data_IF_993873884471
#
_entry.id   IF_993873884471
#
_cell.length_a   1.000
_cell.length_b   1.000
_cell.length_c   1.000
_cell.angle_alpha   90.00
_cell.angle_beta   90.00
_cell.angle_gamma   90.00
#
_symmetry.space_group_name_H-M   'P 1'
#
loop_
_entity.id
_entity.type
_entity.pdbx_description
1 polymer ?
#
# COMPACT_ATOMS: atom_id res chain seq x y z
N UNK A 1 5.72 -5.10 -19.28
CA UNK A 1 6.99 -5.50 -18.28
C UNK A 1 6.83 -4.52 -17.06
N UNK A 2 6.19 -5.58 -16.19
CA UNK A 2 5.69 -4.80 -14.86
C UNK A 2 7.29 -5.03 -14.00
N UNK A 3 7.12 -3.87 -14.00
CA UNK A 3 7.95 -3.52 -12.71
C UNK A 3 8.09 -3.42 -10.97
N UNK A 4 7.80 -4.21 -10.14
CA UNK A 4 7.57 -3.96 -9.12
C UNK A 4 8.40 -2.56 -8.33
N UNK A 5 7.54 -1.42 -7.33
CA UNK A 5 7.93 -0.82 -6.91
C UNK A 5 8.65 -1.08 -6.10
N UNK A 6 9.33 0.19 -5.71
CA UNK A 6 10.79 0.48 -4.80
C UNK A 6 10.51 1.39 -3.87
N UNK A 7 11.09 0.89 -2.50
CA UNK A 7 10.48 2.02 -1.21
C UNK A 7 11.76 3.12 -1.49
N UNK A 8 11.11 4.22 -1.29
CA UNK A 8 11.67 5.83 -0.78
C UNK A 8 11.73 5.74 0.71
N UNK A 9 12.76 5.58 0.99
CA UNK A 9 13.79 5.37 2.20
C UNK A 9 13.80 7.03 2.91
N UNK A 10 13.52 7.87 2.14
CA UNK A 10 13.10 9.62 2.50
C UNK A 10 11.95 9.39 3.42
N UNK A 11 10.73 8.52 2.34
CA UNK A 11 9.60 8.65 2.96
C UNK A 11 8.90 7.78 4.42
N UNK A 12 10.24 7.00 4.17
CA UNK A 12 9.82 5.47 5.46
C UNK A 12 9.85 5.91 6.73
N UNK A 13 8.87 5.88 7.61
CA UNK A 13 9.18 5.89 9.15
C UNK A 13 10.27 5.52 9.78
N UNK A 14 10.78 6.09 11.20
CA UNK A 14 12.26 5.51 11.26
C UNK A 14 12.27 4.15 11.97
N UNK A 15 11.01 3.70 12.35
CA UNK A 15 11.12 2.25 13.20
C UNK A 15 10.99 1.07 11.62
N UNK A 16 10.79 1.59 10.29
CA UNK A 16 10.88 0.59 8.88
C UNK A 16 11.97 0.43 8.90
N UNK A 17 12.90 -1.10 8.85
CA UNK A 17 13.63 -1.19 8.72
C UNK A 17 13.46 -2.03 6.80
N UNK A 18 14.34 -1.32 6.13
CA UNK A 18 13.90 -1.39 4.39
C UNK A 18 15.38 -2.69 4.14
N UNK A 19 14.63 -3.22 3.45
CA UNK A 19 15.68 -4.34 2.57
C UNK A 19 16.88 -4.02 1.32
N UNK A 20 17.81 -4.26 1.17
CA UNK A 20 19.01 -3.70 0.54
C UNK A 20 18.27 -3.65 -1.26
N UNK A 21 17.45 -4.14 -1.61
CA UNK A 21 16.26 -4.29 -2.85
C UNK A 21 15.35 -3.29 -2.84
N UNK A 22 15.19 -2.72 -1.65
CA UNK A 22 14.07 -1.65 -1.77
C UNK A 22 12.65 -2.21 -1.79
N UNK A 23 12.38 -3.04 -1.57
CA UNK A 23 11.21 -4.24 -1.96
C UNK A 23 10.47 -4.74 -0.54
N UNK A 24 11.34 -4.80 0.55
CA UNK A 24 10.52 -5.32 1.73
C UNK A 24 10.37 -4.03 2.65
N UNK A 25 9.76 -3.99 3.46
CA UNK A 25 9.42 -3.05 4.98
C UNK A 25 8.85 -3.86 5.98
N UNK A 26 9.83 -4.11 7.05
CA UNK A 26 9.44 -4.53 8.29
C UNK A 26 9.54 -3.68 9.69
N UNK A 27 8.35 -3.77 10.63
CA UNK A 27 8.73 -3.20 11.78
C UNK A 27 10.11 -3.54 12.32
N UNK A 28 10.85 -2.32 13.26
CA UNK A 28 11.53 -2.84 13.92
C UNK A 28 11.36 -2.11 15.21
N UNK A 29 11.51 -2.96 16.30
CA UNK A 29 11.66 -2.45 17.26
C UNK A 29 12.54 -0.90 18.01
N UNK A 30 13.42 -1.06 17.20
CA UNK A 30 14.59 0.18 17.44
C UNK A 30 14.72 1.15 16.11
N UNK A 31 14.71 2.18 16.73
CA UNK A 31 14.97 3.33 15.54
C UNK A 31 15.68 3.32 14.88
N UNK A 32 15.88 3.78 13.17
CA UNK A 32 16.69 3.03 12.27
C UNK A 32 17.62 4.39 11.85
N UNK A 33 17.71 5.65 13.03
CA UNK A 33 18.22 6.81 13.02
C UNK A 33 18.12 7.55 11.08
N UNK A 34 16.68 7.42 10.83
CA UNK A 34 16.88 8.33 9.63
C UNK A 34 16.83 9.68 9.34
N UNK A 35 17.31 10.23 8.63
CA UNK A 35 17.27 11.92 9.10
C UNK A 35 16.02 12.64 8.43
N UNK A 36 15.65 13.91 9.67
CA UNK A 36 14.65 14.42 9.53
C UNK A 36 14.51 15.02 7.82
N UNK A 37 13.21 14.54 7.13
CA UNK A 37 12.97 14.89 5.21
C UNK A 37 11.07 14.92 5.54
N UNK A 38 10.97 16.25 4.67
CA UNK A 38 9.63 16.95 4.93
C UNK A 38 8.32 15.88 3.97
N UNK A 39 9.01 14.49 3.62
CA UNK A 39 7.89 13.63 2.86
C UNK A 39 7.82 12.40 4.18
N UNK A 40 8.84 12.64 5.25
CA UNK A 40 8.61 11.38 6.18
C UNK A 40 7.85 11.07 6.98
N UNK A 41 7.19 9.79 7.51
CA UNK A 41 5.70 9.65 8.39
C UNK A 41 6.57 9.73 9.81
N UNK A 42 6.25 10.17 10.38
CA UNK A 42 6.73 10.77 12.31
C UNK A 42 5.95 10.17 12.65
N UNK A 43 4.46 9.99 12.44
CA UNK A 43 3.14 9.45 13.33
C UNK A 43 3.53 7.99 13.20
N UNK A 44 3.42 7.38 12.45
CA UNK A 44 2.90 5.79 12.10
C UNK A 44 4.15 5.14 11.17
N UNK A 45 3.99 3.77 11.09
CA UNK A 45 5.26 3.06 10.35
C UNK A 45 4.58 2.89 8.90
N UNK A 46 5.33 3.99 7.95
CA UNK A 46 4.26 3.71 6.59
C UNK A 46 5.19 4.30 5.57
N UNK A 47 5.59 3.85 4.76
CA UNK A 47 6.54 3.92 3.73
C UNK A 47 5.72 4.62 2.13
N UNK A 48 6.29 5.75 1.28
CA UNK A 48 5.45 5.70 -0.17
C UNK A 48 7.14 4.40 -1.02
N UNK A 49 6.59 4.37 -2.41
CA UNK A 49 7.32 4.16 -3.44
C UNK A 49 8.20 5.17 -3.93
N UNK A 50 8.72 5.33 -4.37
CA UNK A 50 9.94 6.42 -5.14
C UNK A 50 9.33 6.48 -6.37
N UNK A 51 8.30 5.89 -7.62
CA UNK A 51 7.81 6.00 -8.10
C UNK A 51 5.95 6.50 -8.00
N UNK A 52 6.08 7.23 -9.17
CA UNK A 52 4.68 7.82 -8.95
C UNK A 52 3.82 7.71 -10.58
N UNK A 53 2.38 7.26 -10.63
CA UNK A 53 1.85 7.02 -11.96
C UNK A 53 1.12 7.93 -12.18
N UNK A 54 0.98 9.07 -13.40
CA UNK A 54 0.33 9.95 -13.64
C UNK A 54 -0.74 9.62 -15.45
N UNK A 55 -0.45 8.49 -15.68
CA UNK A 55 -0.92 7.94 -16.97
C UNK A 55 -0.69 6.66 -17.39
N UNK A 56 -1.92 5.99 -17.98
CA UNK A 56 -1.50 4.67 -18.64
C UNK A 56 -1.92 3.57 -17.48
N UNK A 57 -1.67 2.37 -17.72
CA UNK A 57 -1.87 1.14 -17.13
C UNK A 57 -0.62 0.53 -16.27
N UNK A 58 -1.09 0.37 -14.56
CA UNK A 58 0.57 -0.29 -13.99
C UNK A 58 -0.05 -1.36 -13.11
N UNK A 59 0.66 -2.43 -12.58
CA UNK A 59 0.19 -3.81 -12.48
C UNK A 59 1.65 -3.50 -11.64
N UNK A 60 1.37 -4.34 -10.10
CA UNK A 60 2.48 -4.79 -9.20
C UNK A 60 1.63 -5.89 -8.05
N UNK A 61 2.54 -6.60 -7.52
CA UNK A 61 2.04 -7.54 -6.37
C UNK A 61 2.21 -7.26 -4.84
N UNK A 62 2.11 -7.72 -4.43
CA UNK A 62 2.62 -7.83 -2.48
C UNK A 62 2.28 -9.02 -2.00
N UNK A 63 3.38 -9.17 -1.19
CA UNK A 63 2.97 -10.39 -0.20
C UNK A 63 2.06 -9.56 1.04
N UNK A 64 0.75 -9.90 1.52
CA UNK A 64 -0.13 -9.42 2.45
C UNK A 64 0.06 -9.79 3.58
N UNK A 65 0.18 -9.04 4.96
CA UNK A 65 -0.03 -9.60 6.18
C UNK A 65 -0.97 -9.25 6.68
N UNK A 66 -0.59 -9.27 8.18
CA UNK A 66 -1.70 -8.29 9.19
C UNK A 66 -1.09 -7.05 9.35
N UNK A 67 -1.84 -6.47 8.74
CA UNK A 67 -1.60 -4.45 9.80
C UNK A 67 -2.29 -3.90 9.66
N UNK A 68 -2.56 -2.72 10.64
CA UNK A 68 -3.71 -1.56 10.63
C UNK A 68 -3.11 -0.47 9.84
N UNK A 69 -3.84 0.04 8.82
CA UNK A 69 -2.75 1.09 8.02
C UNK A 69 -3.75 2.81 8.62
N UNK A 70 -2.95 3.56 8.15
CA UNK A 70 -3.73 4.89 8.46
C UNK A 70 -4.06 5.77 7.51
N UNK A 71 -3.35 4.74 6.03
CA UNK A 71 -4.24 5.41 4.90
C UNK A 71 -5.97 4.83 4.55
N UNK A 72 -6.46 5.98 3.52
CA UNK A 72 -8.06 5.81 3.42
C UNK A 72 -8.33 6.61 4.22
N UNK A 73 -8.08 7.16 5.60
CA UNK A 73 -8.48 7.62 6.44
C UNK A 73 -9.11 9.78 6.03
N UNK A 74 -8.87 9.74 4.39
CA UNK A 74 -8.96 11.03 3.78
C UNK A 74 -9.32 10.72 2.38
N UNK A 75 -9.63 11.79 1.26
CA UNK A 75 -10.17 11.77 0.52
C UNK A 75 -9.13 11.90 -1.16
N UNK A 76 -8.25 11.51 -0.67
CA UNK A 76 -6.80 11.30 -1.38
C UNK A 76 -5.98 10.46 -1.44
N UNK A 77 -6.20 9.43 -0.46
CA UNK A 77 -5.80 7.82 -0.25
C UNK A 77 -6.88 6.57 -0.09
N UNK A 78 -6.40 6.02 -0.54
CA UNK A 78 -6.89 4.14 -0.79
C UNK A 78 -5.95 3.51 -0.50
N UNK A 79 -6.84 2.67 0.09
CA UNK A 79 -6.18 1.44 0.79
C UNK A 79 -7.09 -0.01 1.05
N UNK A 80 -6.16 -1.20 0.98
CA UNK A 80 -6.78 -2.25 1.16
C UNK A 80 -5.81 -2.85 2.20
N UNK A 81 -6.83 -3.36 3.19
CA UNK A 81 -5.91 -3.64 4.60
C UNK A 81 -6.64 -4.98 4.90
N UNK A 82 -5.54 -6.00 5.57
CA UNK A 82 -5.74 -7.48 5.82
C UNK A 82 -5.42 -7.55 7.70
N UNK A 83 -6.39 -8.09 8.39
CA UNK A 83 -6.44 -8.18 10.03
C UNK A 83 -6.23 -9.12 10.34
N UNK A 84 -5.65 -10.17 10.09
CA UNK A 84 -5.66 -11.93 10.47
C UNK A 84 -6.31 -12.25 8.79
N UNK A 85 -7.47 -12.88 8.93
CA UNK A 85 -8.05 -13.43 7.82
C UNK A 85 -9.21 -12.22 7.64
N UNK A 86 -9.16 -11.81 7.86
CA UNK A 86 -10.67 -10.29 7.40
C UNK A 86 -9.65 -9.19 6.61
N UNK A 87 -10.71 -8.98 5.57
CA UNK A 87 -9.80 -8.33 4.64
C UNK A 87 -11.16 -6.77 4.42
N UNK A 88 -10.38 -5.88 4.46
CA UNK A 88 -11.31 -4.61 4.48
C UNK A 88 -10.44 -3.48 3.45
N UNK A 89 -11.03 -2.47 2.79
CA UNK A 89 -11.22 -1.31 2.22
C UNK A 89 -11.13 0.03 2.62
N UNK A 90 -11.02 0.88 2.54
CA UNK A 90 -10.78 2.11 3.40
C UNK A 90 -10.39 3.02 2.20
N UNK A 91 -11.73 4.39 1.91
CA UNK A 91 -11.07 5.64 1.40
C UNK A 91 -12.53 6.84 2.23
N UNK A 92 -11.72 8.14 2.08
CA UNK A 92 -12.61 9.10 2.56
C UNK A 92 -12.62 8.47 4.22
N UNK A 93 -12.40 8.33 4.70
CA UNK A 93 -12.65 7.67 6.20
C UNK A 93 -13.78 6.42 6.27
N UNK A 94 -14.02 5.91 5.07
CA UNK A 94 -15.24 5.07 4.91
C UNK A 94 -14.22 3.67 5.25
N UNK A 95 -14.88 2.91 5.80
CA UNK A 95 -14.33 1.00 5.92
C UNK A 95 -14.94 0.67 5.45
N UNK A 96 -14.94 -0.15 4.29
CA UNK A 96 -15.85 -1.31 3.92
C UNK A 96 -15.19 -3.09 3.92
N UNK A 97 -15.64 -3.74 4.46
CA UNK A 97 -15.28 -5.26 4.79
C UNK A 97 -15.55 -5.79 3.36
N UNK A 98 -14.56 -6.72 3.39
CA UNK A 98 -14.69 -7.37 2.18
C UNK A 98 -14.88 -9.12 2.38
N UNK A 99 -15.90 -9.77 1.61
CA UNK A 99 -16.15 -10.95 1.65
C UNK A 99 -15.13 -11.85 0.86
N UNK A 100 -14.03 -12.27 1.42
CA UNK A 100 -12.87 -13.01 0.34
C UNK A 100 -13.02 -14.27 0.59
N UNK A 101 -13.82 -15.36 0.09
CA UNK A 101 -13.81 -17.05 0.60
C UNK A 101 -12.46 -17.48 0.60
N UNK A 102 -11.33 -17.46 -0.21
CA UNK A 102 -9.93 -17.47 -0.14
C UNK A 102 -8.68 -16.60 0.27
N UNK A 103 -8.66 -16.35 1.18
CA UNK A 103 -7.73 -15.46 1.82
C UNK A 103 -6.37 -15.12 0.80
N UNK A 104 -5.97 -14.42 0.41
CA UNK A 104 -4.64 -14.29 -0.55
C UNK A 104 -3.62 -14.36 0.28
N UNK A 105 -2.03 -14.88 -0.27
CA UNK A 105 -1.15 -14.29 0.40
C UNK A 105 -0.43 -13.72 -0.45
N UNK A 106 -1.22 -12.91 -1.26
CA UNK A 106 -0.47 -12.06 -2.22
C UNK A 106 -1.69 -11.29 -3.05
N UNK A 107 -1.79 -9.90 -2.49
CA UNK A 107 -2.57 -8.96 -3.21
C UNK A 107 -1.94 -8.87 -4.43
N UNK A 108 -2.65 -8.65 -5.62
CA UNK A 108 -2.27 -7.50 -6.67
C UNK A 108 -3.08 -6.60 -7.03
N UNK A 109 -2.27 -5.25 -7.33
CA UNK A 109 -2.72 -4.01 -8.03
C UNK A 109 -2.89 -3.69 -9.24
N UNK A 110 -3.59 -3.38 -9.80
CA UNK A 110 -3.74 -2.78 -11.18
C UNK A 110 -4.11 -1.07 -10.76
N UNK A 111 -3.60 -0.09 -11.47
CA UNK A 111 -4.19 1.02 -11.55
C UNK A 111 -4.46 1.29 -13.40
N UNK A 112 -5.38 1.88 -13.44
CA UNK A 112 -5.52 2.48 -15.05
C UNK A 112 -5.53 3.71 -15.18
N UNK A 113 -5.05 4.77 -14.88
CA UNK A 113 -4.58 6.09 -14.57
C UNK A 113 -5.79 6.89 -15.56
N UNK A 114 -5.92 6.72 -16.78
CA UNK A 114 -6.31 7.05 -17.95
C UNK A 114 -7.90 7.02 -17.92
N UNK A 115 -8.57 5.44 -17.51
CA UNK A 115 -9.75 4.83 -17.35
C UNK A 115 -10.47 5.35 -15.39
N UNK A 116 -9.35 6.01 -15.04
CA UNK A 116 -9.89 6.26 -13.71
C UNK A 116 -9.89 5.07 -12.61
N UNK A 117 -9.66 3.77 -12.65
CA UNK A 117 -10.04 2.46 -12.17
C UNK A 117 -8.58 1.96 -11.38
N UNK A 118 -9.36 1.68 -9.80
CA UNK A 118 -7.99 1.18 -9.29
C UNK A 118 -8.15 -0.13 -8.76
N UNK A 119 -7.86 -1.12 -8.94
CA UNK A 119 -8.43 -2.46 -8.64
C UNK A 119 -7.68 -3.14 -7.44
N UNK A 120 -7.65 -3.88 -6.72
CA UNK A 120 -7.21 -5.01 -6.09
C UNK A 120 -7.65 -6.50 -6.30
N UNK A 121 -7.17 -7.39 -6.65
CA UNK A 121 -7.30 -8.73 -7.05
C UNK A 121 -6.42 -9.69 -5.93
N UNK A 122 -6.50 -10.76 -5.73
CA UNK A 122 -5.84 -12.10 -5.78
C UNK A 122 -4.75 -12.29 -6.53
N UNK A 123 -3.57 -11.90 -6.51
CA UNK A 123 -2.74 -12.62 -6.93
C UNK A 123 -2.29 -13.85 -7.37
N UNK A 124 -3.08 -15.31 -6.38
CA UNK A 124 -2.88 -16.41 -6.25
C UNK A 124 -4.00 -16.82 -7.21
N UNK A 125 -5.08 -16.01 -7.29
CA UNK A 125 -6.34 -17.01 -8.11
C UNK A 125 -6.78 -16.22 -8.97
N UNK A 126 -6.32 -14.40 -9.68
CA UNK A 126 -7.05 -13.56 -10.08
C UNK A 126 -8.13 -13.16 -9.54
N UNK A 127 -8.63 -13.23 -8.42
CA UNK A 127 -9.95 -12.99 -8.22
C UNK A 127 -10.03 -11.74 -8.02
N UNK A 128 -11.15 -10.82 -8.56
CA UNK A 128 -11.57 -9.82 -8.40
C UNK A 128 -11.61 -9.35 -6.26
N UNK A 129 -11.22 -8.68 -5.63
CA UNK A 129 -11.58 -8.59 -4.05
C UNK A 129 -11.98 -7.01 -4.17
N UNK A 130 -11.65 -5.85 -4.88
CA UNK A 130 -12.35 -4.52 -4.55
C UNK A 130 -12.07 -3.77 -6.04
N UNK A 131 -12.51 -2.99 -6.32
CA UNK A 131 -12.17 -1.89 -7.26
C UNK A 131 -12.67 -0.68 -6.89
N UNK A 132 -11.64 0.79 -7.14
CA UNK A 132 -12.49 2.37 -6.82
C UNK A 132 -12.76 2.73 -8.07
N UNK A 133 -13.31 3.54 -8.60
CA UNK A 133 -13.64 4.29 -9.64
C UNK A 133 -13.35 5.68 -9.17
N UNK A 134 -12.39 6.42 -9.87
CA UNK A 134 -12.43 7.84 -9.15
C UNK A 134 -11.26 8.42 -10.35
N UNK A 135 -11.84 10.29 -10.43
CA UNK A 135 -11.09 11.00 -11.49
C UNK A 135 -9.74 11.41 -10.88
N UNK A 136 -8.65 10.68 -10.83
CA UNK A 136 -7.29 11.18 -10.39
C UNK A 136 -6.64 12.64 -11.30
N UNK A 137 -6.61 13.25 -10.49
CA UNK A 137 -5.95 14.79 -11.14
C UNK A 137 -4.50 14.90 -10.91
N UNK A 138 -4.20 14.17 -10.00
CA UNK A 138 -2.24 13.96 -9.22
C UNK A 138 -1.79 12.74 -9.29
N UNK A 139 -0.65 12.76 -9.58
CA UNK A 139 0.62 11.35 -9.80
C UNK A 139 -0.07 10.41 -8.38
N UNK A 140 -0.29 9.30 -8.42
CA UNK A 140 -0.74 8.40 -7.89
C UNK A 140 0.78 7.46 -7.44
N UNK A 141 1.37 7.47 -6.35
CA UNK A 141 2.47 6.57 -5.86
C UNK A 141 1.97 5.24 -5.16
N UNK A 142 2.28 3.84 -5.58
CA UNK A 142 2.24 3.04 -4.86
C UNK A 142 3.69 3.25 -2.78
N UNK A 143 2.54 2.57 -1.85
CA UNK A 143 2.77 2.84 -0.21
C UNK A 143 2.13 1.64 0.32
N UNK A 144 2.89 1.72 1.47
CA UNK A 144 2.91 0.26 2.22
C UNK A 144 2.39 0.75 4.10
N UNK A 145 1.72 0.19 4.67
CA UNK A 145 1.70 0.18 6.16
C UNK A 145 2.28 -1.10 6.82
N UNK A 146 2.89 -0.96 7.57
CA UNK A 146 3.38 -2.51 8.47
C UNK A 146 2.59 -2.23 9.79
N UNK A 147 2.23 -2.85 10.70
CA UNK A 147 1.36 -2.96 11.78
C UNK A 147 2.11 -4.33 12.78
N UNK A 148 1.99 -4.40 13.68
CA UNK A 148 2.16 -5.77 14.82
C UNK A 148 3.56 -6.20 14.72
N UNK A 149 3.59 -6.82 15.97
CA UNK A 149 4.97 -8.42 16.29
C UNK A 149 4.97 -9.49 15.05
N UNK A 150 4.87 -9.48 13.48
CA UNK A 150 4.10 -10.74 13.34
C UNK A 150 4.10 -9.81 11.59
N UNK A 151 5.05 -9.09 11.32
CA UNK A 151 4.50 -8.08 10.42
C UNK A 151 4.20 -8.56 8.69
N UNK A 152 3.35 -8.33 7.84
CA UNK A 152 3.52 -8.45 6.48
C UNK A 152 2.76 -7.49 5.73
N UNK A 153 2.74 -7.25 4.75
CA UNK A 153 2.50 -5.37 3.98
C UNK A 153 1.29 -5.29 3.52
N UNK A 154 0.56 -4.33 3.75
CA UNK A 154 -0.22 -3.82 2.49
C UNK A 154 -0.10 -2.82 1.42
N UNK A 155 -0.17 -3.37 0.30
CA UNK A 155 0.40 -2.33 -0.89
C UNK A 155 -0.95 -1.24 -0.98
N UNK A 156 -0.66 -0.20 -0.99
CA UNK A 156 -1.27 1.33 -0.82
C UNK A 156 -1.00 1.73 -2.28
N UNK A 157 -2.12 2.94 -2.74
CA UNK A 157 -1.43 3.27 -3.83
C UNK A 157 -2.41 5.15 -3.20
N UNK A 158 -1.68 6.05 -2.82
CA UNK A 158 -1.73 7.39 -3.05
C UNK A 158 -0.56 8.37 -2.69
N UNK A 159 -0.46 9.25 -2.93
CA UNK A 159 0.01 11.16 -2.54
C UNK A 159 -0.83 11.97 -1.83
N UNK A 160 -0.92 12.52 -0.80
CA UNK A 160 -0.61 13.41 -1.21
C UNK A 160 0.20 14.16 0.69
#
# INVERSE_FOLDING_TARGET
DGRSPTLDTNSAHDFLQISSDLRTATLSGVPQGRPHHPHRFECRPQALCSESFSSGQHYWEVDVGSAKCSLGLNDVSWCLEKHNDIFSVRHGGVVTSLSVPQPPRRVGVHLDWDAGLLSFYSADSMAPLHSFHQTFTKPLHPGLAVGGWLGKLSILTTFH
#
